data_IF_573706132090
#
_entry.id   IF_573706132090
#
_cell.length_a   1.000
_cell.length_b   1.000
_cell.length_c   1.000
_cell.angle_alpha   90.00
_cell.angle_beta   90.00
_cell.angle_gamma   90.00
#
_symmetry.space_group_name_H-M   'P 1'
#
loop_
_entity.id
_entity.type
_entity.pdbx_description
1 polymer ?
#
# COMPACT_ATOMS: atom_id res chain seq x y z
N UNK A 1 -2.15 32.35 3.31
CA UNK A 1 -2.52 32.18 1.69
C UNK A 1 -2.84 30.50 1.33
N UNK A 2 -3.85 30.96 0.66
CA UNK A 2 -5.35 29.59 0.18
C UNK A 2 -4.77 28.53 0.53
N UNK A 3 -5.09 27.11 1.30
CA UNK A 3 -5.30 25.64 1.13
C UNK A 3 -6.62 25.42 0.46
N UNK A 4 -7.29 26.55 -0.21
CA UNK A 4 -8.79 26.35 -0.29
C UNK A 4 -8.85 26.12 -1.99
N UNK A 5 -7.52 26.15 -2.68
CA UNK A 5 -7.88 26.07 -3.84
C UNK A 5 -7.16 24.45 -4.68
N UNK A 6 -7.24 23.87 -3.84
CA UNK A 6 -6.64 22.19 -4.10
C UNK A 6 -8.38 21.42 -4.18
N UNK A 7 -9.45 21.44 -3.31
CA UNK A 7 -10.47 21.20 -3.17
C UNK A 7 -11.28 21.56 -4.36
N UNK A 8 -11.48 22.30 -5.60
CA UNK A 8 -12.53 22.84 -6.54
C UNK A 8 -11.95 21.57 -8.09
N UNK A 9 -10.85 20.99 -7.25
CA UNK A 9 -11.09 20.20 -8.53
C UNK A 9 -11.77 18.89 -8.48
N UNK A 10 -12.13 18.47 -6.99
CA UNK A 10 -13.26 17.34 -7.26
C UNK A 10 -14.40 17.46 -7.51
N UNK A 11 -14.56 18.58 -7.90
CA UNK A 11 -16.50 18.75 -8.08
C UNK A 11 -16.35 18.99 -9.67
N UNK A 12 -15.91 19.05 -10.79
CA UNK A 12 -15.87 19.28 -11.85
C UNK A 12 -16.00 18.63 -13.00
N UNK A 13 -16.19 16.83 -12.60
CA UNK A 13 -15.90 16.06 -13.63
C UNK A 13 -17.48 15.35 -14.21
N UNK A 14 -18.41 16.26 -13.84
CA UNK A 14 -19.96 15.98 -14.00
C UNK A 14 -20.45 16.60 -15.12
N UNK A 15 -20.41 15.90 -16.62
CA UNK A 15 -21.04 16.54 -18.10
C UNK A 15 -19.46 16.60 -19.12
N UNK A 16 -19.00 15.30 -19.01
CA UNK A 16 -18.36 14.97 -20.31
C UNK A 16 -18.88 13.56 -20.61
N UNK A 17 -19.23 12.58 -21.91
CA UNK A 17 -19.37 11.30 -21.78
C UNK A 17 -17.66 11.42 -22.35
N UNK A 18 -17.90 9.94 -21.63
CA UNK A 18 -16.46 9.51 -21.52
C UNK A 18 -16.27 8.92 -22.97
N UNK A 19 -15.48 9.70 -24.05
CA UNK A 19 -15.28 9.37 -25.60
C UNK A 19 -13.92 8.64 -25.33
N UNK A 20 -13.90 7.08 -25.71
CA UNK A 20 -12.85 6.33 -25.87
C UNK A 20 -11.73 6.98 -26.35
N UNK A 21 -10.68 6.93 -26.04
CA UNK A 21 -9.35 7.28 -26.19
C UNK A 21 -8.19 6.04 -26.16
N UNK A 22 -8.13 6.05 -27.84
CA UNK A 22 -6.86 4.95 -28.12
C UNK A 22 -5.44 5.40 -27.82
N UNK A 23 -4.66 4.99 -26.79
CA UNK A 23 -3.25 5.13 -26.11
C UNK A 23 -2.26 4.30 -27.02
N UNK A 24 -1.40 4.65 -27.50
CA UNK A 24 -0.41 3.79 -28.14
C UNK A 24 0.88 4.30 -28.01
N UNK A 25 1.72 2.80 -27.60
CA UNK A 25 3.14 3.10 -27.34
C UNK A 25 3.81 2.05 -27.80
N UNK A 26 5.15 2.46 -27.67
CA UNK A 26 6.14 0.95 -28.05
C UNK A 26 7.39 1.38 -27.26
N UNK A 27 7.40 -0.13 -27.39
CA UNK A 27 8.88 -0.38 -26.13
C UNK A 27 9.20 -1.72 -26.58
N UNK A 28 10.34 -1.97 -26.11
CA UNK A 28 11.18 -3.49 -26.72
C UNK A 28 9.73 -4.19 -25.29
N UNK A 29 10.36 -6.26 -25.63
CA UNK A 29 9.75 -7.00 -24.78
C UNK A 29 9.62 -6.99 -23.60
N UNK A 30 10.89 -6.88 -22.64
CA UNK A 30 11.21 -7.16 -21.53
C UNK A 30 10.30 -5.80 -20.76
N UNK A 31 10.70 -4.42 -21.34
CA UNK A 31 9.99 -3.12 -20.41
C UNK A 31 8.31 -3.71 -21.01
N UNK A 32 7.85 -3.87 -22.00
CA UNK A 32 6.21 -4.56 -22.30
C UNK A 32 5.93 -5.79 -21.24
N UNK A 33 6.31 -6.61 -20.79
CA UNK A 33 6.39 -7.80 -19.91
C UNK A 33 6.18 -6.52 -18.30
N UNK A 34 6.50 -5.73 -18.03
CA UNK A 34 6.35 -5.74 -16.84
C UNK A 34 5.36 -3.92 -16.60
N UNK A 35 5.09 -2.93 -18.12
CA UNK A 35 4.18 -2.31 -18.44
C UNK A 35 3.45 -2.49 -18.47
N UNK A 36 2.59 -3.63 -19.66
CA UNK A 36 1.10 -3.56 -19.43
C UNK A 36 0.49 -4.49 -18.42
N UNK A 37 0.85 -5.11 -17.85
CA UNK A 37 -0.08 -5.92 -16.07
C UNK A 37 -0.73 -4.72 -15.32
N UNK A 38 1.07 -3.41 -15.59
CA UNK A 38 0.61 -1.89 -14.71
C UNK A 38 -0.51 -0.97 -15.13
N UNK A 39 -0.02 -1.14 -16.52
CA UNK A 39 -1.24 0.05 -17.41
C UNK A 39 -2.63 -0.55 -17.48
N UNK A 40 -3.10 -1.88 -17.33
CA UNK A 40 -4.07 -2.28 -17.11
C UNK A 40 -4.76 -2.22 -15.93
N UNK A 41 -3.77 -2.46 -14.73
CA UNK A 41 -4.18 -2.15 -13.77
C UNK A 41 -5.20 -0.19 -13.68
N UNK A 42 -4.20 0.50 -14.17
CA UNK A 42 -4.01 1.87 -14.09
C UNK A 42 -5.36 2.31 -14.97
N UNK A 43 -5.30 1.52 -16.08
CA UNK A 43 -6.81 2.16 -17.08
C UNK A 43 -8.45 0.58 -16.66
N UNK A 44 -7.98 0.60 -15.54
CA UNK A 44 -9.63 0.36 -15.34
C UNK A 44 -10.35 0.80 -14.81
N UNK A 45 -11.85 0.82 -14.72
CA UNK A 45 -12.71 1.59 -14.76
C UNK A 45 -13.30 1.32 -13.08
N UNK A 46 -12.90 0.86 -12.33
CA UNK A 46 -13.56 0.27 -10.95
C UNK A 46 -12.66 0.81 -9.83
N UNK A 47 -13.41 0.76 -8.78
CA UNK A 47 -12.94 1.60 -7.74
C UNK A 47 -11.23 0.97 -7.39
N UNK A 48 -10.49 0.04 -8.12
CA UNK A 48 -9.30 -0.30 -7.50
C UNK A 48 -8.85 0.33 -8.24
N UNK A 49 -8.99 0.62 -9.96
CA UNK A 49 -8.22 1.27 -10.45
C UNK A 49 -8.13 2.88 -10.40
N UNK A 50 -9.36 3.34 -10.01
CA UNK A 50 -9.21 4.56 -9.30
C UNK A 50 -8.44 4.91 -8.24
N UNK A 51 -7.96 3.75 -7.11
CA UNK A 51 -7.16 3.65 -6.36
C UNK A 51 -5.46 3.53 -6.65
N UNK A 52 -5.24 2.60 -7.47
CA UNK A 52 -4.10 2.59 -8.44
C UNK A 52 -3.76 4.08 -8.62
N UNK A 53 -4.73 4.81 -9.79
CA UNK A 53 -4.13 5.95 -10.07
C UNK A 53 -4.03 6.96 -9.05
N UNK A 54 -4.73 6.92 -8.19
CA UNK A 54 -4.64 8.05 -7.06
C UNK A 54 -3.44 7.63 -6.22
N UNK A 55 -2.79 5.71 -5.47
CA UNK A 55 -2.04 5.59 -5.14
C UNK A 55 -0.22 6.24 -5.70
N UNK A 56 -0.17 6.11 -7.22
CA UNK A 56 0.66 6.25 -8.07
C UNK A 56 0.89 7.90 -8.37
N UNK A 57 -0.37 8.54 -7.85
CA UNK A 57 -0.30 9.95 -8.50
C UNK A 57 0.83 10.75 -7.72
N UNK A 58 1.30 10.46 -7.10
CA UNK A 58 2.66 11.35 -6.43
C UNK A 58 3.95 10.99 -7.13
N UNK A 59 3.51 10.47 -8.22
CA UNK A 59 4.85 9.82 -9.29
C UNK A 59 5.41 10.75 -9.98
N UNK A 60 3.99 10.94 -10.71
CA UNK A 60 3.78 12.91 -11.91
C UNK A 60 4.11 13.83 -11.21
N UNK A 61 4.31 13.73 -9.89
CA UNK A 61 4.71 14.96 -9.42
C UNK A 61 6.17 14.97 -8.61
N UNK A 62 7.15 13.86 -8.74
CA UNK A 62 8.45 14.19 -8.41
C UNK A 62 9.08 14.30 -9.73
N UNK A 63 10.35 15.04 -9.53
CA UNK A 63 11.20 14.97 -10.80
C UNK A 63 12.00 14.13 -10.99
N UNK A 64 12.32 12.86 -9.63
CA UNK A 64 12.87 11.45 -9.86
C UNK A 64 11.68 10.93 -9.83
N UNK A 65 11.55 9.29 -9.91
CA UNK A 65 11.03 8.33 -9.23
C UNK A 65 11.00 7.77 -7.80
N UNK A 66 9.91 8.23 -7.23
CA UNK A 66 10.09 7.76 -5.57
C UNK A 66 10.52 6.28 -5.32
N UNK A 67 11.67 5.96 -4.39
CA UNK A 67 12.21 4.64 -3.96
C UNK A 67 10.93 4.52 -2.88
N UNK A 68 10.80 5.48 -2.06
CA UNK A 68 10.12 5.20 -0.71
C UNK A 68 8.96 6.33 -0.65
N UNK A 69 7.74 6.16 -0.34
CA UNK A 69 6.59 7.43 -0.28
C UNK A 69 6.38 7.45 1.31
N UNK A 70 6.40 8.13 2.25
CA UNK A 70 6.10 8.22 3.50
C UNK A 70 5.12 9.10 3.52
N UNK A 71 3.62 8.55 4.71
CA UNK A 71 2.63 9.98 4.53
C UNK A 71 2.33 9.73 5.96
N UNK A 72 2.50 10.98 6.60
CA UNK A 72 2.06 11.00 8.58
C UNK A 72 0.50 11.25 8.01
N UNK A 73 -0.13 12.20 9.00
CA UNK A 73 -1.16 12.66 9.06
C UNK A 73 -1.10 14.38 8.68
N UNK A 74 -0.06 15.14 8.93
CA UNK A 74 0.12 16.12 8.39
C UNK A 74 1.68 16.46 7.69
N UNK A 75 2.38 15.36 7.51
CA UNK A 75 3.86 15.61 7.05
C UNK A 75 3.93 14.34 5.97
N UNK A 76 4.78 14.72 4.71
CA UNK A 76 5.24 13.81 3.94
C UNK A 76 7.06 13.72 3.77
N UNK A 77 7.63 12.36 3.59
CA UNK A 77 8.95 12.22 3.23
C UNK A 77 8.74 11.44 2.03
N UNK A 78 9.89 11.91 1.23
CA UNK A 78 9.52 10.79 -0.18
C UNK A 78 11.17 10.93 -0.44
N UNK A 79 11.83 9.68 -0.83
CA UNK A 79 13.09 9.26 -0.83
C UNK A 79 13.00 9.25 -2.74
N UNK A 80 14.47 9.72 -3.30
CA UNK A 80 14.24 10.04 -4.54
C UNK A 80 15.45 9.27 -4.89
N UNK A 81 14.86 8.75 -6.21
CA UNK A 81 15.92 7.55 -6.79
C UNK A 81 16.54 8.38 -7.63
N UNK A 82 17.19 7.51 -8.68
CA UNK A 82 17.67 5.87 -8.63
C UNK A 82 18.22 5.36 -7.35
N UNK A 83 18.75 4.40 -7.24
CA UNK A 83 19.93 4.18 -6.18
C UNK A 83 20.83 4.00 -7.26
N UNK A 84 22.18 4.51 -6.62
CA UNK A 84 23.89 4.48 -6.48
C UNK A 84 24.30 3.81 -5.97
N UNK A 85 25.33 3.00 -6.55
CA UNK A 85 26.47 2.34 -5.79
C UNK A 85 26.96 3.30 -4.42
N UNK A 86 27.45 3.09 -3.62
CA UNK A 86 27.53 3.70 -2.40
C UNK A 86 29.54 3.32 -2.65
N UNK A 87 29.77 4.56 -2.14
CA UNK A 87 31.35 4.21 -1.76
C UNK A 87 31.55 2.94 -1.06
N UNK A 88 32.74 2.42 -1.21
CA UNK A 88 33.23 1.46 -0.43
C UNK A 88 32.95 1.25 1.19
N UNK A 89 33.51 2.27 1.36
CA UNK A 89 33.77 2.50 3.43
C UNK A 89 32.44 2.96 3.72
N UNK A 90 31.71 3.16 2.79
CA UNK A 90 30.24 3.98 3.74
C UNK A 90 29.58 2.86 4.54
N UNK A 91 28.76 2.98 5.75
CA UNK A 91 28.90 1.99 6.86
C UNK A 91 27.37 1.44 6.48
N UNK A 92 26.23 1.92 5.91
CA UNK A 92 24.90 2.11 5.85
C UNK A 92 24.25 1.14 5.35
N UNK A 93 24.98 0.89 4.15
CA UNK A 93 24.46 -0.13 2.46
C UNK A 93 25.68 -0.21 1.47
N UNK A 94 25.13 -1.16 0.40
CA UNK A 94 25.68 -1.40 -0.58
C UNK A 94 25.41 0.12 -1.64
N UNK A 95 24.24 0.73 -1.85
CA UNK A 95 23.33 1.72 -2.04
C UNK A 95 22.85 2.83 -2.02
N UNK A 96 23.05 3.77 -2.34
CA UNK A 96 22.15 5.32 -1.81
C UNK A 96 20.96 5.92 -2.76
N UNK A 97 19.99 5.95 -2.08
CA UNK A 97 19.33 6.90 -2.96
C UNK A 97 19.57 8.19 -3.49
N UNK A 98 19.42 9.29 -4.30
CA UNK A 98 19.89 9.96 -4.89
C UNK A 98 19.28 11.88 -3.82
N UNK A 99 18.33 11.38 -3.17
CA UNK A 99 18.10 12.70 -1.79
C UNK A 99 16.84 12.16 -1.63
N UNK A 100 16.08 13.56 -0.88
CA UNK A 100 14.65 13.29 -0.56
C UNK A 100 14.30 14.62 -0.69
N UNK A 101 12.92 14.54 -0.38
CA UNK A 101 12.42 15.09 0.20
C UNK A 101 11.27 14.92 1.91
N UNK A 102 11.81 16.18 2.36
CA UNK A 102 10.40 16.37 3.47
C UNK A 102 9.75 17.66 3.24
N UNK A 103 8.43 16.99 3.79
CA UNK A 103 7.35 18.44 3.89
C UNK A 103 6.63 18.65 4.92
N UNK A 104 6.51 18.99 6.18
CA UNK A 104 5.89 19.24 7.07
C UNK A 104 5.77 20.82 7.26
N UNK A 105 4.38 20.66 8.76
CA UNK A 105 3.94 22.17 9.03
C UNK A 105 4.88 23.19 9.05
N UNK A 106 5.44 24.18 8.31
CA UNK A 106 6.16 25.27 8.20
C UNK A 106 7.98 24.86 7.76
N UNK A 107 8.13 23.37 7.58
CA UNK A 107 9.50 23.01 6.88
C UNK A 107 8.92 22.37 5.50
N UNK A 108 9.54 22.77 4.87
CA UNK A 108 10.37 21.99 3.56
C UNK A 108 11.34 21.87 2.90
N UNK A 109 12.33 20.67 3.41
CA UNK A 109 13.62 20.68 2.92
C UNK A 109 13.89 19.31 2.30
N UNK A 110 14.57 19.77 0.79
CA UNK A 110 15.35 18.60 0.50
C UNK A 110 16.72 17.36 1.27
N UNK A 111 16.61 16.46 0.95
CA UNK A 111 17.92 15.56 1.85
C UNK A 111 18.75 15.64 1.05
N UNK A 112 19.94 15.54 1.28
CA UNK A 112 21.27 14.83 0.53
C UNK A 112 20.95 13.21 0.16
N UNK A 113 21.55 12.56 -0.82
CA UNK A 113 21.79 11.47 -0.41
C UNK A 113 21.84 10.12 1.16
N UNK A 114 23.00 11.13 1.78
CA UNK A 114 22.75 10.56 3.17
C UNK A 114 22.00 10.73 4.11
N UNK A 115 21.76 12.01 4.32
CA UNK A 115 20.52 12.18 5.21
C UNK A 115 18.98 11.66 4.36
N UNK A 116 18.54 11.29 3.33
CA UNK A 116 17.59 10.57 2.36
C UNK A 116 18.20 9.16 3.41
N UNK A 117 18.98 8.75 2.92
CA UNK A 117 19.69 7.14 3.25
C UNK A 117 19.22 6.90 4.87
N UNK A 118 19.87 7.68 5.44
CA UNK A 118 19.43 7.61 7.36
C UNK A 118 17.99 7.46 7.52
N UNK A 119 17.55 8.36 7.59
CA UNK A 119 16.06 9.13 7.29
C UNK A 119 15.24 7.80 6.62
N UNK A 120 15.86 7.11 5.89
CA UNK A 120 14.73 5.96 5.24
C UNK A 120 14.91 5.04 6.39
N UNK A 121 16.33 4.52 6.53
CA UNK A 121 16.31 3.60 7.37
C UNK A 121 15.53 4.11 8.81
N UNK A 122 15.47 4.94 9.56
CA UNK A 122 15.16 5.43 10.95
C UNK A 122 13.86 5.01 10.59
N UNK A 123 12.99 5.57 9.35
CA UNK A 123 11.48 5.31 9.06
C UNK A 123 10.81 3.78 9.17
N UNK A 124 11.83 3.13 8.25
CA UNK A 124 11.84 1.57 8.40
C UNK A 124 11.54 0.81 9.64
N UNK A 125 13.20 1.29 10.33
CA UNK A 125 13.18 0.74 12.12
C UNK A 125 11.77 1.00 12.64
N UNK A 126 11.55 2.22 12.42
CA UNK A 126 9.93 2.72 13.41
C UNK A 126 8.77 1.81 12.56
N UNK A 127 8.99 1.70 11.69
CA UNK A 127 7.29 0.59 11.06
C UNK A 127 7.38 -0.41 11.28
N UNK A 128 8.51 -0.96 11.27
CA UNK A 128 9.43 -2.50 12.02
C UNK A 128 8.08 -2.34 13.44
N UNK A 129 9.06 -1.88 14.33
CA UNK A 129 9.10 -1.74 15.44
C UNK A 129 7.05 -1.55 15.82
N UNK A 130 6.35 -0.42 15.08
CA UNK A 130 4.85 -0.57 14.94
C UNK A 130 4.36 -1.93 14.61
N UNK A 131 4.95 -2.63 14.03
CA UNK A 131 4.67 -4.17 12.99
C UNK A 131 4.45 -5.15 14.07
N UNK A 132 5.64 -5.00 14.85
CA UNK A 132 6.10 -6.05 16.00
C UNK A 132 5.04 -6.16 17.12
N UNK A 133 5.05 -4.25 17.90
CA UNK A 133 4.31 -4.38 18.81
C UNK A 133 2.71 -4.65 18.50
N UNK A 134 2.24 -4.08 17.19
CA UNK A 134 0.97 -4.85 16.70
C UNK A 134 0.25 -6.29 17.47
N UNK A 135 1.54 -7.06 16.31
CA UNK A 135 1.36 -8.26 16.76
C UNK A 135 1.54 -9.02 17.60
N UNK A 136 2.21 -8.10 18.69
CA UNK A 136 2.37 -9.24 19.76
C UNK A 136 1.09 -8.75 20.92
N UNK A 137 0.70 -7.28 20.75
CA UNK A 137 -0.57 -6.79 21.01
C UNK A 137 -1.72 -7.38 21.09
N UNK A 138 -2.02 -8.06 19.90
CA UNK A 138 -3.34 -8.29 19.15
C UNK A 138 -3.19 -9.78 19.18
N UNK A 139 -1.59 -11.03 19.49
CA UNK A 139 -1.71 -11.96 19.36
C UNK A 139 -1.51 -12.81 17.68
N UNK A 140 -1.26 -11.92 17.11
CA UNK A 140 -1.65 -12.22 15.64
C UNK A 140 -0.97 -13.89 15.48
N UNK A 141 -0.08 -14.19 16.48
CA UNK A 141 0.66 -15.59 16.07
C UNK A 141 0.37 -16.44 16.73
N UNK A 142 -1.34 -16.41 17.42
CA UNK A 142 -1.92 -17.05 18.21
C UNK A 142 -3.31 -17.76 17.10
N UNK A 143 -3.10 -16.83 15.75
CA UNK A 143 -4.02 -16.74 15.10
C UNK A 143 -3.98 -17.77 13.71
N UNK A 144 -5.19 -18.65 13.38
CA UNK A 144 -4.40 -19.39 12.07
C UNK A 144 -4.09 -19.02 10.77
N UNK A 145 -2.74 -19.47 10.57
CA UNK A 145 -2.24 -18.80 8.96
C UNK A 145 -3.22 -18.77 8.13
N UNK A 146 -2.74 -17.71 7.46
CA UNK A 146 -3.71 -17.49 6.39
C UNK A 146 -3.00 -17.12 5.09
N UNK A 147 -3.32 -17.68 4.02
CA UNK A 147 -2.95 -17.75 2.42
C UNK A 147 -2.44 -16.11 2.47
N UNK A 148 -1.40 -16.30 1.42
CA UNK A 148 -0.99 -14.44 1.05
C UNK A 148 -2.10 -14.24 -0.41
N UNK A 149 -2.42 -15.56 -0.45
CA UNK A 149 -3.72 -15.41 -1.76
C UNK A 149 -4.91 -15.91 -0.88
N UNK A 150 -5.85 -14.76 -1.04
CA UNK A 150 -7.34 -15.34 -0.63
C UNK A 150 -8.10 -14.54 -1.60
N UNK A 151 -9.92 -15.07 -1.55
CA UNK A 151 -10.54 -14.79 -2.30
C UNK A 151 -11.25 -13.32 -2.20
N UNK A 152 -10.42 -12.24 -2.98
CA UNK A 152 -11.20 -10.67 -3.04
C UNK A 152 -12.43 -10.96 -2.77
N UNK A 153 -13.24 -11.47 -3.64
CA UNK A 153 -14.83 -11.40 -4.00
C UNK A 153 -15.67 -11.39 -1.87
N UNK A 154 -15.01 -12.97 -1.75
CA UNK A 154 -15.77 -13.39 -0.26
C UNK A 154 -15.12 -12.14 0.60
N UNK A 155 -13.72 -12.11 1.00
CA UNK A 155 -13.41 -11.10 1.76
C UNK A 155 -13.58 -9.34 1.84
N UNK A 156 -13.94 -8.80 1.23
CA UNK A 156 -14.44 -7.87 0.53
C UNK A 156 -16.03 -7.37 0.81
N UNK A 157 -16.92 -8.71 0.44
CA UNK A 157 -17.88 -8.55 1.53
C UNK A 157 -17.91 -8.61 2.56
N UNK A 158 -17.06 -9.16 3.54
CA UNK A 158 -17.31 -9.55 5.10
C UNK A 158 -16.85 -8.12 5.40
N UNK A 159 -15.63 -7.72 5.03
CA UNK A 159 -15.28 -6.06 5.43
C UNK A 159 -16.50 -5.09 5.54
N UNK A 160 -17.45 -5.00 4.26
CA UNK A 160 -18.21 -4.11 3.50
C UNK A 160 -19.77 -4.44 4.97
N UNK A 161 -19.98 -5.92 5.39
CA UNK A 161 -20.74 -5.94 6.74
C UNK A 161 -20.16 -5.76 7.69
N UNK A 162 -18.48 -5.79 7.88
CA UNK A 162 -17.73 -5.38 9.56
C UNK A 162 -18.01 -3.81 9.14
N UNK A 163 -17.65 -3.04 8.34
CA UNK A 163 -17.66 -1.43 7.99
C UNK A 163 -19.27 -0.96 8.32
N UNK A 164 -20.29 -1.98 8.27
CA UNK A 164 -22.02 -1.88 8.13
C UNK A 164 -22.44 -1.89 9.14
N UNK A 165 -21.71 -2.90 10.21
CA UNK A 165 -21.88 -3.30 11.76
C UNK A 165 -21.52 -2.17 12.49
N UNK A 166 -20.36 -1.34 11.90
CA UNK A 166 -19.19 -0.75 13.15
C UNK A 166 -18.79 -1.48 13.59
N UNK A 167 -18.71 -3.20 13.39
CA UNK A 167 -17.79 -3.64 14.43
C UNK A 167 -16.32 -3.36 14.32
N UNK A 168 -15.45 -2.81 14.97
CA UNK A 168 -14.20 -2.95 15.23
C UNK A 168 -13.54 -4.38 15.09
N UNK A 169 -12.80 -4.66 13.94
CA UNK A 169 -11.75 -6.20 13.87
C UNK A 169 -11.31 -6.79 14.73
N UNK A 170 -11.16 -6.19 15.63
CA UNK A 170 -10.17 -6.66 16.95
C UNK A 170 -11.10 -6.94 17.77
N UNK A 171 -12.36 -6.58 18.04
CA UNK A 171 -13.73 -6.52 19.01
C UNK A 171 -14.55 -7.90 18.88
N UNK A 172 -14.59 -8.52 17.48
CA UNK A 172 -14.88 -9.80 16.31
C UNK A 172 -13.91 -10.96 17.18
N UNK A 173 -13.88 -10.99 18.29
CA UNK A 173 -13.29 -12.50 18.68
C UNK A 173 -14.11 -13.48 17.62
N UNK A 174 -12.80 -14.19 16.82
CA UNK A 174 -13.08 -14.60 15.42
C UNK A 174 -13.30 -16.54 16.32
N UNK A 175 -14.87 -16.14 15.90
CA UNK A 175 -15.80 -17.72 16.28
C UNK A 175 -15.07 -18.26 14.71
N UNK A 176 -14.26 -19.50 14.21
CA UNK A 176 -13.95 -19.89 13.38
C UNK A 176 -15.78 -20.53 13.17
N UNK A 177 -15.89 -20.41 12.56
CA UNK A 177 -17.52 -21.17 11.36
C UNK A 177 -17.72 -22.34 11.92
N UNK A 178 -18.07 -22.81 13.08
CA UNK A 178 -18.61 -24.63 13.24
C UNK A 178 -19.27 -24.88 11.53
N UNK A 179 -18.47 -25.69 11.08
CA UNK A 179 -19.15 -26.15 9.79
C UNK A 179 -18.65 -27.03 9.39
N UNK A 180 -18.41 -27.92 10.55
CA UNK A 180 -18.05 -29.43 10.41
C UNK A 180 -18.06 -29.95 11.98
N UNK A 181 -19.59 -29.74 12.83
CA UNK A 181 -19.05 -31.22 13.63
C UNK A 181 -20.81 -31.47 13.53
N UNK A 182 -20.75 -32.93 13.23
CA UNK A 182 -21.82 -33.76 13.51
C UNK A 182 -21.16 -34.92 12.86
N UNK A 183 -22.13 -36.46 13.96
CA UNK A 183 -21.46 -36.87 14.90
C UNK A 183 -20.96 -38.60 14.59
N UNK A 184 -19.68 -38.73 15.66
CA UNK A 184 -19.43 -40.01 15.88
C UNK A 184 -20.73 -40.74 17.06
N UNK A 185 -21.44 -41.64 17.00
CA UNK A 185 -20.93 -42.36 18.00
C UNK A 185 -22.68 -43.68 17.32
N UNK A 186 -22.11 -45.01 17.60
CA UNK A 186 -23.36 -45.96 17.22
C UNK A 186 -22.60 -46.98 16.91
N UNK A 187 -21.77 -47.61 18.05
CA UNK A 187 -21.47 -49.19 18.11
C UNK A 187 -21.99 -50.31 18.60
N UNK A 188 -22.21 -51.75 18.33
CA UNK A 188 -22.86 -52.19 18.55
C UNK A 188 -21.92 -53.75 18.44
N UNK A 189 -21.28 -54.32 19.37
CA UNK A 189 -20.65 -55.40 19.12
C UNK A 189 -21.92 -56.48 19.02
N UNK A 190 -21.72 -58.08 19.42
CA UNK A 190 -22.39 -59.36 19.53
C UNK A 190 -22.72 -59.79 18.04
N UNK A 191 -22.44 -61.20 17.21
CA UNK A 191 -22.19 -61.96 17.63
C UNK A 191 -20.90 -62.82 16.22
#
# INVERSE_FOLDING_TARGET
MSFFRRFKARLGFRLSPHAPVTLRFQTDARTADYAVPLIRKLLDGSKDGETYRVAVAHWFRAERPPLDYYLGSVSLCRIDGPLVEAPLDYPHGWFLPMGGLIQSPGVTAHLTPFEADALRDRIREAIEVQIVEWVEEHRLHERPPVLADFDRATADAQAMAWISAGVPEWMSSYEPSSAAQDPQVGGTEHD
#
